data_IF_830815823236
#
_entry.id   IF_830815823236
#
_cell.length_a   1.000
_cell.length_b   1.000
_cell.length_c   1.000
_cell.angle_alpha   90.00
_cell.angle_beta   90.00
_cell.angle_gamma   90.00
#
_symmetry.space_group_name_H-M   'P 1'
#
loop_
_entity.id
_entity.type
_entity.pdbx_description
1 polymer ?
#
# COMPACT_ATOMS: atom_id res chain seq x y z
N UNK A 1 -35.54 -1.34 3.02
CA UNK A 1 -34.92 -2.36 2.76
C UNK A 1 -33.98 -2.65 3.02
N UNK A 2 -33.62 -4.06 2.97
CA UNK A 2 -32.43 -5.19 3.87
C UNK A 2 -31.33 -5.55 2.56
N UNK A 3 -31.85 -5.59 1.62
CA UNK A 3 -31.05 -6.20 0.15
C UNK A 3 -31.92 -5.60 -0.78
N UNK A 4 -30.96 -5.87 -1.63
CA UNK A 4 -31.70 -5.57 -3.28
C UNK A 4 -32.56 -7.02 -3.71
N UNK A 5 -33.60 -6.22 -4.32
CA UNK A 5 -34.71 -7.03 -5.66
C UNK A 5 -34.09 -8.45 -6.65
N UNK A 6 -32.68 -7.86 -6.72
CA UNK A 6 -32.38 -8.73 -7.93
C UNK A 6 -31.25 -9.39 -7.81
N UNK A 7 -30.73 -10.89 -8.22
CA UNK A 7 -29.46 -11.44 -8.51
C UNK A 7 -29.07 -11.52 -9.49
N UNK A 8 -29.30 -11.16 -10.62
CA UNK A 8 -28.20 -10.49 -11.63
C UNK A 8 -28.39 -8.74 -11.44
N UNK A 9 -27.33 -8.18 -11.66
CA UNK A 9 -26.79 -6.91 -11.92
C UNK A 9 -27.39 -6.43 -13.08
N UNK A 10 -28.02 -6.71 -13.91
CA UNK A 10 -28.65 -6.37 -15.03
C UNK A 10 -30.26 -6.18 -14.46
N UNK A 11 -30.63 -6.63 -13.52
CA UNK A 11 -32.36 -6.76 -13.42
C UNK A 11 -32.44 -5.59 -12.03
N UNK A 12 -31.17 -5.10 -11.74
CA UNK A 12 -31.34 -4.36 -10.45
C UNK A 12 -31.99 -2.56 -11.17
N UNK A 13 -33.10 -2.25 -10.01
CA UNK A 13 -33.39 -1.13 -10.36
C UNK A 13 -32.69 0.24 -9.50
N UNK A 14 -32.88 2.00 -9.36
CA UNK A 14 -32.62 2.85 -9.44
C UNK A 14 -32.51 2.48 -7.71
N UNK A 15 -33.07 2.50 -7.22
CA UNK A 15 -33.55 2.10 -5.81
C UNK A 15 -33.05 1.17 -4.99
N UNK A 16 -32.68 -0.29 -6.13
CA UNK A 16 -31.68 -0.95 -5.08
C UNK A 16 -30.13 -0.44 -5.41
N UNK A 17 -29.99 -0.31 -6.49
CA UNK A 17 -28.46 1.30 -6.55
C UNK A 17 -28.47 2.15 -5.71
N UNK A 18 -29.20 3.11 -5.43
CA UNK A 18 -28.80 3.96 -4.33
C UNK A 18 -28.90 3.19 -2.73
N UNK A 19 -29.49 1.92 -2.53
CA UNK A 19 -29.61 1.53 -1.25
C UNK A 19 -27.88 0.86 -1.27
N UNK A 20 -27.13 0.11 -2.47
CA UNK A 20 -26.36 -0.26 -2.30
C UNK A 20 -24.77 1.02 -2.47
N UNK A 21 -24.93 1.92 -3.08
CA UNK A 21 -24.22 3.23 -2.89
C UNK A 21 -24.33 3.30 -1.46
N UNK A 22 -25.18 3.67 -0.39
CA UNK A 22 -25.13 3.90 0.55
C UNK A 22 -24.59 2.91 1.69
N UNK A 23 -24.93 1.75 1.65
CA UNK A 23 -24.21 1.06 1.62
C UNK A 23 -22.85 0.87 2.10
N UNK A 24 -22.33 1.25 0.66
CA UNK A 24 -20.80 0.77 0.35
C UNK A 24 -20.48 2.02 1.22
N UNK A 25 -20.72 3.36 0.62
CA UNK A 25 -20.13 4.52 1.53
C UNK A 25 -20.10 4.90 3.09
N UNK A 26 -21.09 4.01 3.50
CA UNK A 26 -20.90 3.61 5.22
C UNK A 26 -19.73 2.00 5.21
N UNK A 27 -19.59 1.10 4.61
CA UNK A 27 -18.35 0.85 4.34
C UNK A 27 -16.91 1.10 3.71
N UNK A 28 -16.73 2.07 3.03
CA UNK A 28 -15.82 2.55 2.80
C UNK A 28 -15.44 3.53 4.11
N UNK A 29 -16.41 4.13 5.05
CA UNK A 29 -15.62 5.11 5.96
C UNK A 29 -15.03 4.00 7.31
N UNK A 30 -15.72 2.53 6.95
CA UNK A 30 -14.91 1.77 8.11
C UNK A 30 -13.51 1.66 8.05
N UNK A 31 -12.82 1.90 6.56
CA UNK A 31 -11.56 1.92 6.17
C UNK A 31 -10.34 1.68 7.01
N UNK A 32 -10.02 2.93 7.54
CA UNK A 32 -9.44 2.98 8.43
C UNK A 32 -8.97 2.11 9.51
N UNK A 33 -9.89 1.68 10.28
CA UNK A 33 -9.85 0.84 11.35
C UNK A 33 -9.33 -0.83 10.51
N UNK A 34 -10.12 -0.81 9.34
CA UNK A 34 -9.85 -2.33 8.84
C UNK A 34 -8.09 -1.96 8.08
N UNK A 35 -7.56 -1.14 7.85
CA UNK A 35 -6.28 -0.86 7.57
C UNK A 35 -5.47 -0.87 9.21
N UNK A 36 -5.67 -0.27 10.09
CA UNK A 36 -4.96 -0.51 11.31
C UNK A 36 -5.39 -2.05 12.14
N UNK A 37 -6.52 -2.70 11.49
CA UNK A 37 -6.00 -3.89 11.98
C UNK A 37 -5.15 -5.27 10.58
N UNK A 38 -5.49 -4.50 9.65
CA UNK A 38 -4.16 -5.74 8.63
C UNK A 38 -2.92 -5.31 9.02
N UNK A 39 -2.39 -3.90 9.13
CA UNK A 39 -1.34 -3.43 9.62
C UNK A 39 -0.66 -4.05 10.96
N UNK A 40 -1.77 -4.36 12.22
CA UNK A 40 -1.55 -4.84 13.50
C UNK A 40 -0.59 -6.18 13.09
N UNK A 41 -1.83 -6.92 11.86
CA UNK A 41 -1.88 -7.78 11.66
C UNK A 41 0.06 -8.92 10.93
N UNK A 42 0.64 -7.63 10.79
CA UNK A 42 2.22 -7.44 10.77
C UNK A 42 3.15 -8.24 11.02
N UNK A 43 2.71 -8.41 12.55
CA UNK A 43 3.48 -8.81 13.29
C UNK A 43 3.45 -10.08 13.85
N UNK A 44 2.47 -11.00 13.06
CA UNK A 44 2.78 -12.16 12.84
C UNK A 44 2.87 -12.90 11.35
N UNK A 45 3.53 -11.92 10.73
CA UNK A 45 3.72 -12.31 9.24
C UNK A 45 5.00 -12.87 8.93
N UNK A 46 5.65 -12.05 8.13
CA UNK A 46 6.96 -13.29 7.28
C UNK A 46 8.12 -12.84 8.40
N UNK A 47 8.13 -13.89 8.30
CA UNK A 47 9.89 -13.83 10.16
C UNK A 47 11.16 -13.56 9.10
N UNK A 48 12.00 -14.40 9.90
CA UNK A 48 13.77 -13.87 9.51
C UNK A 48 14.29 -12.55 9.85
N UNK A 49 13.51 -11.53 10.27
CA UNK A 49 14.52 -10.73 10.06
C UNK A 49 14.33 -10.23 11.62
N UNK A 50 15.35 -9.07 11.80
CA UNK A 50 15.45 -8.96 13.90
C UNK A 50 14.06 -8.75 14.48
N UNK A 51 13.38 -7.59 13.18
CA UNK A 51 12.38 -7.27 13.88
C UNK A 51 11.05 -7.34 13.05
N UNK A 52 9.81 -7.65 13.77
CA UNK A 52 8.70 -7.82 12.66
C UNK A 52 8.71 -6.91 11.99
N UNK A 53 7.95 -7.48 10.76
CA UNK A 53 7.27 -6.41 9.76
C UNK A 53 6.14 -5.08 10.42
N UNK A 54 5.59 -5.07 11.64
CA UNK A 54 4.97 -4.42 12.18
C UNK A 54 5.51 -3.04 12.49
N UNK A 55 6.82 -3.68 13.71
CA UNK A 55 7.91 -2.95 14.09
C UNK A 55 8.90 -2.21 12.88
N UNK A 56 8.96 -2.80 11.54
CA UNK A 56 9.49 -2.40 10.44
C UNK A 56 8.55 -0.70 9.91
N UNK A 57 7.27 -1.35 9.90
CA UNK A 57 6.46 -0.40 9.38
C UNK A 57 6.48 0.63 10.21
N UNK A 58 6.46 0.53 11.92
CA UNK A 58 6.39 1.83 12.24
C UNK A 58 7.71 2.53 12.54
N UNK A 59 8.53 1.60 12.27
CA UNK A 59 10.39 2.61 12.57
C UNK A 59 10.15 3.32 10.95
N UNK A 60 9.62 2.90 10.04
CA UNK A 60 9.33 3.65 8.65
C UNK A 60 8.77 5.15 8.70
N UNK A 61 7.62 5.03 9.14
CA UNK A 61 6.50 5.97 9.80
C UNK A 61 7.19 7.10 10.78
N UNK A 62 8.27 6.12 11.89
CA UNK A 62 8.84 7.12 12.55
C UNK A 62 10.38 7.94 12.02
N UNK A 63 10.32 7.46 11.09
CA UNK A 63 11.66 8.34 10.54
C UNK A 63 11.37 9.26 9.14
N UNK A 64 10.18 8.98 8.29
CA UNK A 64 9.54 10.20 8.21
C UNK A 64 8.72 11.35 8.52
N UNK A 65 8.44 11.16 9.79
CA UNK A 65 7.64 12.41 10.85
C UNK A 65 8.95 12.91 11.56
N UNK A 66 10.20 12.27 11.69
CA UNK A 66 11.44 12.92 12.19
C UNK A 66 12.17 13.82 11.50
N UNK A 67 11.97 13.45 10.54
CA UNK A 67 12.61 14.11 8.81
C UNK A 67 11.82 15.28 8.33
N UNK A 68 10.06 15.11 9.39
CA UNK A 68 9.47 16.63 8.70
C UNK A 68 8.84 16.06 7.42
N UNK A 69 8.43 15.33 6.84
CA UNK A 69 7.90 14.71 6.06
C UNK A 69 6.19 15.02 5.99
N UNK A 70 5.42 15.31 5.08
CA UNK A 70 3.78 15.86 5.51
C UNK A 70 3.28 14.11 5.49
N UNK A 71 1.70 14.71 5.90
CA UNK A 71 0.98 13.28 6.49
C UNK A 71 0.92 12.17 5.79
N UNK A 72 0.66 12.60 4.32
CA UNK A 72 0.73 11.96 3.98
C UNK A 72 1.82 10.83 3.16
N UNK A 73 3.33 11.25 3.20
CA UNK A 73 4.06 10.95 3.27
C UNK A 73 4.74 9.52 4.77
N UNK A 74 4.33 10.13 5.87
CA UNK A 74 4.11 9.14 7.30
C UNK A 74 3.25 8.03 7.22
N UNK A 75 1.94 8.25 6.49
CA UNK A 75 0.92 7.02 6.01
C UNK A 75 1.21 6.44 5.15
N UNK A 76 1.54 6.57 3.80
CA UNK A 76 2.70 5.79 3.12
C UNK A 76 4.09 5.00 3.12
N UNK A 77 4.53 5.45 3.90
CA UNK A 77 5.54 4.95 5.08
C UNK A 77 5.14 3.84 5.90
N UNK A 78 3.76 4.13 6.88
CA UNK A 78 3.51 3.50 7.52
C UNK A 78 2.74 2.15 6.67
N UNK A 79 2.67 2.17 6.04
CA UNK A 79 1.62 1.46 5.38
C UNK A 79 2.19 0.68 3.71
N UNK A 80 3.45 1.11 3.63
CA UNK A 80 4.14 0.53 2.58
C UNK A 80 4.30 -0.79 2.22
N UNK A 81 4.36 -1.72 3.30
CA UNK A 81 4.35 -3.95 3.11
C UNK A 81 2.73 -4.25 3.78
N UNK A 82 2.04 -3.27 3.53
CA UNK A 82 0.95 -3.59 4.33
C UNK A 82 0.07 -5.29 3.30
N UNK A 83 0.81 -5.27 2.25
CA UNK A 83 0.41 -5.78 1.07
C UNK A 83 1.34 -7.44 0.95
N UNK A 84 2.19 -7.58 2.34
CA UNK A 84 2.93 -8.84 2.37
C UNK A 84 2.07 -10.37 2.80
N UNK A 85 1.07 -9.90 3.53
CA UNK A 85 0.26 -11.24 3.95
C UNK A 85 -0.38 -11.52 2.81
N UNK A 86 -0.98 -10.87 1.86
CA UNK A 86 -2.26 -11.10 1.22
C UNK A 86 -1.41 -10.80 -0.39
N UNK A 87 -0.49 -10.18 -1.02
CA UNK A 87 -0.19 -9.92 -2.28
C UNK A 87 1.16 -9.94 -1.58
N UNK A 88 2.08 -10.91 -1.00
CA UNK A 88 3.56 -11.27 -1.21
C UNK A 88 4.31 -11.47 -2.74
N UNK A 89 3.76 -11.55 -3.86
CA UNK A 89 4.29 -11.35 -5.19
C UNK A 89 4.37 -10.08 -5.44
N UNK A 90 3.33 -9.24 -4.61
CA UNK A 90 3.08 -7.58 -5.69
C UNK A 90 2.75 -6.82 -4.82
N UNK A 91 3.37 -6.82 -3.57
CA UNK A 91 3.09 -6.37 -2.09
C UNK A 91 3.00 -4.39 -2.02
N UNK A 92 4.10 -4.24 -3.43
CA UNK A 92 4.02 -2.68 -3.57
C UNK A 92 3.18 -2.01 -4.27
N UNK A 93 2.73 -2.90 -5.30
CA UNK A 93 1.66 -2.49 -6.27
C UNK A 93 0.31 -2.68 -4.77
N UNK A 94 0.26 -3.83 -4.18
CA UNK A 94 -0.51 -3.44 -3.20
C UNK A 94 -1.07 -2.68 -2.63
N UNK A 95 -0.03 -1.94 -1.60
CA UNK A 95 -0.11 -1.18 -1.01
C UNK A 95 -0.10 0.20 -2.06
N UNK A 96 0.76 0.66 -2.81
CA UNK A 96 0.35 1.55 -3.94
C UNK A 96 -1.38 1.81 -4.36
N UNK A 97 -2.04 0.82 -4.76
CA UNK A 97 -3.16 0.29 -5.16
C UNK A 97 -4.32 1.24 -3.60
N UNK A 98 -4.02 0.88 -2.49
CA UNK A 98 -4.49 0.86 -1.58
C UNK A 98 -4.28 2.64 -1.03
N UNK A 99 -3.11 3.42 -1.40
CA UNK A 99 -3.50 4.78 -1.47
C UNK A 99 -3.44 5.43 -2.29
N UNK A 100 -4.20 5.02 -3.39
CA UNK A 100 -3.74 5.75 -4.63
C UNK A 100 -5.05 6.67 -4.63
N UNK A 101 -6.11 6.45 -4.23
CA UNK A 101 -7.22 7.73 -4.20
C UNK A 101 -7.14 8.76 -3.44
N UNK A 102 -5.80 8.56 -2.35
CA UNK A 102 -6.12 9.71 -1.05
C UNK A 102 -4.24 10.48 -1.57
N UNK A 103 -3.46 10.18 -2.13
CA UNK A 103 -2.38 10.29 -1.97
C UNK A 103 -1.90 11.18 -3.71
N UNK A 104 -0.74 11.89 -3.52
CA UNK A 104 -0.07 12.90 -4.81
C UNK A 104 0.64 11.28 -6.02
N UNK A 105 0.66 11.34 -6.91
CA UNK A 105 0.97 10.38 -7.79
C UNK A 105 2.28 10.21 -7.60
N UNK A 106 3.12 10.99 -6.95
CA UNK A 106 4.52 11.01 -6.50
C UNK A 106 4.64 9.62 -5.40
N UNK A 107 4.21 9.93 -4.35
CA UNK A 107 3.67 9.01 -3.45
C UNK A 107 3.17 7.65 -3.97
N UNK A 108 2.52 7.13 -4.80
CA UNK A 108 2.09 6.83 -5.32
C UNK A 108 3.14 5.77 -6.20
N UNK A 109 3.58 6.35 -6.76
CA UNK A 109 4.95 5.93 -7.61
C UNK A 109 6.12 4.82 -6.67
N UNK A 110 6.32 6.07 -5.48
CA UNK A 110 7.52 5.23 -5.09
C UNK A 110 6.78 4.73 -4.01
N UNK A 111 6.06 4.29 -3.94
CA UNK A 111 5.55 3.12 -2.85
C UNK A 111 5.56 1.95 -3.94
N UNK A 112 4.61 2.00 -5.18
CA UNK A 112 4.68 1.17 -6.43
C UNK A 112 6.04 0.52 -7.02
N UNK A 113 7.35 1.25 -6.58
CA UNK A 113 8.37 1.01 -7.35
C UNK A 113 9.62 0.44 -5.67
N UNK A 114 9.13 0.62 -4.56
CA UNK A 114 10.06 0.05 -3.30
C UNK A 114 10.64 -0.90 -3.28
N UNK A 115 9.99 -1.78 -3.70
CA UNK A 115 10.78 -3.17 -3.91
C UNK A 115 11.59 -3.59 -4.62
N UNK A 116 11.19 -2.97 -5.84
CA UNK A 116 12.48 -2.92 -7.04
C UNK A 116 13.66 -2.53 -7.09
N UNK A 117 13.59 -1.04 -6.02
CA UNK A 117 14.60 -0.38 -5.79
C UNK A 117 15.34 -0.69 -4.74
N UNK A 118 14.59 -1.25 -3.13
CA UNK A 118 15.39 -1.98 -2.72
C UNK A 118 15.95 -3.14 -2.93
N UNK A 119 15.87 -3.69 -3.91
CA UNK A 119 16.40 -4.77 -5.05
C UNK A 119 18.05 -5.07 -5.04
N UNK A 120 18.48 -3.39 -4.93
CA UNK A 120 19.61 -2.60 -5.23
C UNK A 120 20.30 -3.24 -4.23
N UNK A 121 19.99 -3.56 -3.06
CA UNK A 121 20.73 -4.39 -1.80
C UNK A 121 21.06 -5.68 -2.11
N UNK A 122 20.18 -6.11 -2.45
CA UNK A 122 20.38 -7.84 -2.23
C UNK A 122 19.67 -8.51 -3.84
N UNK A 123 19.39 -7.92 -4.60
CA UNK A 123 19.11 -9.49 -5.80
C UNK A 123 20.88 -10.01 -6.25
N UNK A 124 21.79 -9.02 -6.05
CA UNK A 124 22.91 -9.82 -6.91
C UNK A 124 23.10 -11.27 -5.99
N UNK A 125 23.15 -10.83 -4.50
CA UNK A 125 23.05 -12.74 -3.72
C UNK A 125 22.19 -13.88 -4.39
N UNK A 126 21.30 -13.23 -5.00
CA UNK A 126 20.22 -14.64 -4.88
C UNK A 126 19.62 -14.75 -6.59
N UNK A 127 21.29 -14.27 -7.47
CA UNK A 127 21.08 -14.20 -8.74
C UNK A 127 20.09 -13.07 -9.78
N UNK A 128 20.09 -12.28 -8.97
CA UNK A 128 18.77 -11.14 -9.87
C UNK A 128 19.87 -9.92 -9.95
N UNK A 129 19.16 -8.98 -10.77
CA UNK A 129 19.92 -7.97 -11.24
C UNK A 129 19.69 -6.64 -10.24
N UNK A 130 20.38 -6.19 -9.37
CA UNK A 130 20.39 -4.86 -8.48
C UNK A 130 20.25 -3.66 -9.46
N UNK A 131 20.89 -3.79 -10.67
CA UNK A 131 20.67 -2.39 -11.64
C UNK A 131 19.31 -2.30 -12.03
N UNK A 132 18.60 -3.16 -12.01
CA UNK A 132 16.96 -2.97 -12.32
C UNK A 132 16.31 -2.01 -12.37
N UNK A 133 16.37 -1.06 -11.28
CA UNK A 133 16.01 0.37 -10.92
C UNK A 133 16.42 1.51 -11.86
N UNK A 134 17.38 1.05 -12.47
CA UNK A 134 18.33 2.21 -13.51
C UNK A 134 17.80 2.50 -14.63
N UNK A 135 16.49 1.92 -15.36
CA UNK A 135 15.67 2.20 -16.20
C UNK A 135 14.82 3.35 -15.78
N UNK A 136 14.94 3.59 -14.81
CA UNK A 136 13.75 4.82 -14.32
C UNK A 136 14.70 6.37 -14.20
N UNK A 137 15.80 6.13 -14.45
CA UNK A 137 17.29 6.97 -13.67
C UNK A 137 16.32 8.91 -14.39
N UNK A 138 15.83 8.13 -15.55
CA UNK A 138 15.11 9.72 -16.26
C UNK A 138 13.94 10.25 -15.42
N UNK A 139 13.09 9.31 -14.60
CA UNK A 139 11.78 9.48 -14.04
C UNK A 139 11.54 10.49 -13.47
N UNK A 140 10.83 11.62 -13.43
CA UNK A 140 10.56 12.53 -12.33
C UNK A 140 10.97 12.29 -11.14
N UNK A 141 10.13 10.76 -10.47
CA UNK A 141 10.05 10.86 -9.08
C UNK A 141 11.40 9.96 -8.84
N UNK A 142 12.42 9.93 -9.65
CA UNK A 142 13.41 8.71 -9.22
C UNK A 142 14.27 9.12 -8.11
N UNK A 143 14.35 10.72 -7.96
CA UNK A 143 14.96 10.61 -6.34
C UNK A 143 14.34 10.97 -5.79
N UNK A 144 13.07 10.96 -5.45
CA UNK A 144 12.20 10.80 -4.23
C UNK A 144 12.09 9.41 -3.70
N UNK A 145 12.77 8.24 -4.71
CA UNK A 145 12.83 7.21 -4.02
C UNK A 145 13.94 6.70 -3.41
N UNK A 146 15.25 7.00 -4.37
CA UNK A 146 16.51 7.18 -4.04
C UNK A 146 16.79 7.38 -2.52
N UNK A 147 16.63 8.78 -2.12
CA UNK A 147 16.51 9.23 -1.15
C UNK A 147 15.90 8.77 0.35
N UNK A 148 14.77 7.94 -0.28
CA UNK A 148 13.85 7.53 1.26
C UNK A 148 14.38 6.20 1.70
#
# INVERSE_FOLDING_TARGET
>A
MTEVSFTQMKDGTQADYEFLEQLENDHISGLPDRIMKALAGLSDGLAGYKIDRLQHSLQTATRAEDEGASIDWIVAALVHDIGDELAPLSHSEFAAALLKPFVSEEIVWVIEKHGLFQAYYYAHHVGGDRHARDKYKDHPFYLSLIHI
#
